data_IF_412603533021
#
_entry.id   IF_412603533021
#
_cell.length_a   1.000
_cell.length_b   1.000
_cell.length_c   1.000
_cell.angle_alpha   90.00
_cell.angle_beta   90.00
_cell.angle_gamma   90.00
#
_symmetry.space_group_name_H-M   'P 1'
#
loop_
_entity.id
_entity.type
_entity.pdbx_description
1 polymer ?
#
# COMPACT_ATOMS: atom_id res chain seq x y z
N UNK A 1 5.95 4.67 -2.07
CA UNK A 1 5.93 5.83 -2.67
C UNK A 1 5.07 6.30 -2.92
N UNK A 2 4.44 5.72 -4.11
CA UNK A 2 3.08 6.50 -4.81
C UNK A 2 2.61 7.28 -3.81
N UNK A 3 1.77 6.81 -2.70
CA UNK A 3 0.96 7.40 -1.82
C UNK A 3 1.29 8.76 -1.07
N UNK A 4 3.12 9.18 -1.45
CA UNK A 4 3.15 10.28 -0.54
C UNK A 4 3.07 10.94 -1.82
N UNK A 5 3.70 10.53 -2.85
CA UNK A 5 3.84 11.73 -4.45
C UNK A 5 2.66 12.45 -4.54
N UNK A 6 1.36 11.55 -4.40
CA UNK A 6 0.00 12.07 -5.08
C UNK A 6 -0.47 13.37 -3.87
N UNK A 7 0.06 13.38 -3.00
CA UNK A 7 -0.55 14.79 -1.97
C UNK A 7 -0.23 15.53 -2.56
N UNK A 8 1.03 16.16 -3.32
CA UNK A 8 1.83 17.28 -3.35
C UNK A 8 0.89 17.61 -4.94
N UNK A 9 0.50 16.79 -5.53
CA UNK A 9 -0.37 17.08 -6.54
C UNK A 9 -1.59 17.54 -6.20
N UNK A 10 -2.45 17.48 -5.50
CA UNK A 10 -3.39 17.96 -4.85
C UNK A 10 -3.59 19.25 -4.39
N UNK A 11 -1.98 19.50 -3.55
CA UNK A 11 -2.09 21.04 -3.34
C UNK A 11 -1.44 22.10 -4.94
N UNK A 12 -0.49 21.39 -5.47
CA UNK A 12 -0.33 21.81 -7.30
C UNK A 12 -1.39 22.03 -8.04
N UNK A 13 -2.61 21.42 -7.86
CA UNK A 13 -3.90 21.69 -8.60
C UNK A 13 -4.60 23.03 -8.48
N UNK A 14 -4.61 23.22 -6.65
CA UNK A 14 -4.88 24.36 -6.62
C UNK A 14 -4.16 25.57 -7.13
N UNK A 15 -2.75 25.57 -7.63
CA UNK A 15 -1.77 26.65 -7.88
C UNK A 15 -1.87 26.45 -9.91
N UNK A 16 -1.84 25.47 -10.21
CA UNK A 16 -2.25 25.66 -11.74
C UNK A 16 -3.88 25.27 -12.20
N UNK A 17 -4.49 25.60 -11.04
CA UNK A 17 -6.03 26.38 -11.33
C UNK A 17 -5.85 27.24 -11.27
N UNK A 18 -5.29 28.40 -10.72
CA UNK A 18 -4.78 29.65 -10.63
C UNK A 18 -3.65 30.13 -11.39
N UNK A 19 -3.20 29.13 -12.29
CA UNK A 19 -1.84 29.58 -13.57
C UNK A 19 -2.83 28.85 -15.01
N UNK A 20 -3.18 28.26 -14.89
CA UNK A 20 -3.75 27.44 -16.24
C UNK A 20 -3.13 26.45 -16.63
N UNK A 21 -2.36 25.91 -16.10
CA UNK A 21 -1.53 24.76 -16.35
C UNK A 21 -2.01 23.32 -15.81
N UNK A 22 -2.17 22.56 -17.20
CA UNK A 22 -2.98 21.37 -17.60
C UNK A 22 -2.01 20.33 -16.70
N UNK A 23 -0.40 20.83 -16.50
CA UNK A 23 0.60 19.56 -16.36
C UNK A 23 1.56 20.02 -15.57
N UNK A 24 1.79 18.69 -14.59
CA UNK A 24 3.00 19.37 -13.56
C UNK A 24 4.22 17.66 -13.30
N UNK A 25 5.53 18.89 -13.27
CA UNK A 25 6.10 18.33 -13.01
C UNK A 25 7.04 17.76 -12.34
N UNK A 26 7.47 16.66 -11.38
CA UNK A 26 8.20 16.42 -9.98
C UNK A 26 9.70 15.78 -10.17
N UNK A 27 10.30 16.31 -9.44
CA UNK A 27 11.57 15.51 -9.39
C UNK A 27 12.03 14.23 -8.13
N UNK A 28 13.01 13.70 -8.24
CA UNK A 28 13.23 12.43 -7.60
C UNK A 28 13.12 12.59 -5.68
N UNK A 29 12.56 13.31 -5.59
CA UNK A 29 12.50 13.74 -4.44
C UNK A 29 11.11 14.43 -3.94
N UNK A 30 10.06 14.23 -5.03
CA UNK A 30 8.53 14.45 -4.85
C UNK A 30 8.52 15.82 -5.10
N UNK A 31 9.62 17.23 -4.67
CA UNK A 31 9.68 18.35 -5.35
C UNK A 31 8.78 18.72 -6.72
N UNK A 32 7.98 20.06 -7.08
CA UNK A 32 7.67 20.53 -8.30
C UNK A 32 8.66 20.90 -9.22
N UNK A 33 8.80 20.75 -10.37
CA UNK A 33 10.25 21.09 -10.68
C UNK A 33 9.39 21.81 -12.31
N UNK A 34 10.51 22.93 -12.44
CA UNK A 34 10.10 23.46 -13.94
C UNK A 34 11.75 22.80 -15.06
N UNK A 35 12.02 22.19 -14.12
CA UNK A 35 13.17 21.43 -15.39
C UNK A 35 13.04 20.29 -15.86
N UNK A 36 12.93 19.68 -17.01
CA UNK A 36 11.89 18.80 -17.60
C UNK A 36 13.34 17.53 -17.13
N UNK A 37 14.86 17.99 -17.72
CA UNK A 37 15.69 17.15 -16.79
C UNK A 37 15.97 16.25 -15.38
N UNK A 38 15.38 16.97 -14.66
CA UNK A 38 14.85 16.81 -13.35
C UNK A 38 13.84 15.48 -13.08
N UNK A 39 12.59 15.67 -14.01
CA UNK A 39 11.20 15.20 -13.81
C UNK A 39 11.55 13.56 -13.44
N UNK A 40 11.05 12.66 -12.60
CA UNK A 40 10.63 11.67 -12.86
C UNK A 40 9.36 10.78 -13.14
N UNK A 41 8.27 11.91 -12.59
CA UNK A 41 7.06 11.98 -12.85
C UNK A 41 6.48 13.26 -13.76
N UNK A 42 5.83 12.65 -14.45
CA UNK A 42 4.66 13.73 -15.34
C UNK A 42 3.37 13.89 -14.73
N UNK A 43 2.42 14.23 -14.79
CA UNK A 43 1.26 14.57 -14.26
C UNK A 43 0.23 15.54 -15.15
N UNK A 44 -0.83 14.71 -15.37
CA UNK A 44 -1.88 15.60 -16.19
C UNK A 44 -3.06 16.12 -15.28
N UNK A 45 -4.15 16.73 -14.91
CA UNK A 45 -4.98 17.18 -14.38
C UNK A 45 -5.98 18.24 -14.68
N UNK A 46 -7.20 17.72 -15.04
CA UNK A 46 -8.18 18.51 -15.27
C UNK A 46 -9.47 18.33 -14.28
N UNK A 47 -10.06 19.90 -14.27
CA UNK A 47 -11.78 19.59 -14.15
C UNK A 47 -12.69 20.27 -15.17
N UNK A 48 -12.94 19.00 -16.12
CA UNK A 48 -14.65 19.00 -17.09
C UNK A 48 -15.29 20.07 -16.01
N UNK A 49 -15.91 20.82 -16.74
CA UNK A 49 -17.51 21.04 -16.69
C UNK A 49 -18.37 20.35 -15.86
N UNK A 50 -18.15 18.82 -15.84
CA UNK A 50 -19.00 17.99 -14.76
C UNK A 50 -18.59 18.00 -13.15
N UNK A 51 -17.36 18.80 -12.82
CA UNK A 51 -17.18 18.60 -11.75
C UNK A 51 -16.27 17.68 -11.15
N UNK A 52 -15.84 16.61 -11.93
CA UNK A 52 -15.42 15.43 -11.60
C UNK A 52 -13.86 15.80 -11.99
N UNK A 53 -12.90 15.80 -10.96
CA UNK A 53 -11.42 16.08 -11.25
C UNK A 53 -11.06 14.69 -11.61
N UNK A 54 -10.02 15.09 -12.58
CA UNK A 54 -9.59 13.49 -13.36
C UNK A 54 -7.96 14.16 -12.92
N UNK A 55 -7.27 12.84 -13.01
CA UNK A 55 -5.34 12.70 -12.91
C UNK A 55 -5.08 11.87 -14.26
N UNK A 56 -3.54 11.98 -14.15
CA UNK A 56 -3.04 11.08 -15.01
C UNK A 56 -1.58 11.65 -14.40
N UNK A 57 -0.79 10.02 -14.41
CA UNK A 57 0.42 10.40 -13.96
C UNK A 57 1.67 9.03 -14.82
N UNK A 58 2.35 10.01 -15.48
CA UNK A 58 3.43 9.72 -16.20
C UNK A 58 4.52 9.50 -15.77
N UNK A 59 5.52 8.32 -16.52
CA UNK A 59 6.83 8.10 -15.78
C UNK A 59 7.93 9.64 -16.65
N UNK A 60 9.22 9.54 -16.42
CA UNK A 60 9.92 10.48 -16.95
C UNK A 60 10.12 10.14 -18.38
N UNK A 61 9.57 9.02 -19.03
CA UNK A 61 9.64 8.46 -20.82
C UNK A 61 7.89 8.58 -21.49
N UNK A 62 7.14 8.91 -20.55
CA UNK A 62 5.54 9.21 -21.08
C UNK A 62 4.89 7.98 -21.02
N UNK A 63 5.53 6.79 -20.32
CA UNK A 63 5.03 5.93 -19.99
C UNK A 63 3.71 5.99 -18.56
N UNK A 64 2.20 6.16 -19.03
CA UNK A 64 0.78 6.15 -18.15
C UNK A 64 1.35 4.92 -17.29
N UNK A 65 1.54 5.54 -15.89
CA UNK A 65 1.54 4.77 -14.86
C UNK A 65 0.47 4.26 -13.96
N UNK A 66 -0.82 5.79 -13.79
CA UNK A 66 -2.00 5.25 -12.99
C UNK A 66 -2.67 6.86 -13.59
N UNK A 67 -4.18 6.24 -13.31
CA UNK A 67 -4.94 7.10 -13.95
C UNK A 67 -6.13 7.28 -13.11
N UNK A 68 -7.17 8.30 -12.50
CA UNK A 68 -8.44 8.19 -11.73
C UNK A 68 -9.25 9.30 -11.84
N UNK A 69 -10.11 9.75 -11.35
CA UNK A 69 -11.17 10.34 -11.66
C UNK A 69 -11.68 10.30 -9.78
N UNK A 70 -11.99 11.47 -9.61
CA UNK A 70 -12.84 11.58 -7.83
C UNK A 70 -13.60 13.21 -8.59
N UNK A 71 -14.73 12.82 -7.33
CA UNK A 71 -15.65 14.34 -7.16
C UNK A 71 -15.31 14.74 -5.94
N UNK A 72 -14.51 14.46 -5.07
CA UNK A 72 -13.92 14.80 -3.70
C UNK A 72 -12.30 15.93 -4.11
N UNK A 73 -11.73 16.33 -4.96
CA UNK A 73 -10.46 16.99 -5.33
C UNK A 73 -10.86 17.46 -3.53
N UNK A 74 -11.26 18.31 -3.44
CA UNK A 74 -11.55 19.89 -1.90
C UNK A 74 -10.91 18.66 -1.17
N UNK A 75 -11.42 17.92 -0.57
CA UNK A 75 -11.83 16.48 0.73
C UNK A 75 -9.75 16.20 0.69
N UNK A 76 -9.80 15.33 -0.56
CA UNK A 76 -8.45 15.13 -0.84
C UNK A 76 -7.61 15.29 -0.20
N UNK A 77 -7.62 16.73 -1.07
CA UNK A 77 -6.19 18.18 -0.25
C UNK A 77 -6.46 18.11 1.30
N UNK A 78 -7.39 18.39 1.79
CA UNK A 78 -7.69 18.92 3.20
C UNK A 78 -7.47 17.28 4.15
N UNK A 79 -7.86 16.19 4.00
CA UNK A 79 -7.15 14.86 4.53
C UNK A 79 -6.56 14.20 3.98
N UNK A 80 -5.27 14.59 3.29
CA UNK A 80 -4.17 13.72 3.05
C UNK A 80 -4.02 12.39 2.24
N UNK A 81 -5.01 12.28 1.37
CA UNK A 81 -5.11 11.05 0.67
C UNK A 81 -5.88 10.20 1.16
N UNK A 82 -6.83 10.54 1.38
CA UNK A 82 -8.23 9.92 1.77
C UNK A 82 -9.46 10.52 0.82
N UNK A 83 -9.72 9.72 -0.01
CA UNK A 83 -10.35 9.42 -1.41
C UNK A 83 -12.07 9.27 -0.95
N UNK A 84 -12.90 10.26 -0.78
CA UNK A 84 -14.26 10.21 -0.32
C UNK A 84 -14.72 9.16 -1.79
N UNK A 85 -14.94 9.49 -2.90
CA UNK A 85 -15.62 8.95 -4.20
C UNK A 85 -14.09 8.90 -5.04
N UNK A 86 -14.28 8.00 -5.78
CA UNK A 86 -13.57 7.88 -7.22
C UNK A 86 -13.36 6.64 -7.64
N UNK A 87 -12.56 6.29 -9.19
CA UNK A 87 -11.84 5.38 -9.13
C UNK A 87 -10.53 5.45 -10.04
N UNK A 88 -9.74 4.87 -9.15
CA UNK A 88 -7.82 4.57 -9.84
C UNK A 88 -7.88 3.71 -10.87
N UNK A 89 -6.69 3.71 -11.87
CA UNK A 89 -6.42 2.53 -12.63
C UNK A 89 -4.81 2.43 -12.63
N UNK A 90 -3.89 2.09 -12.25
CA UNK A 90 -2.73 1.56 -12.28
C UNK A 90 -2.02 0.76 -13.53
N UNK A 91 -1.17 1.07 -13.99
CA UNK A 91 -0.64 0.62 -15.56
C UNK A 91 0.98 0.08 -15.05
N UNK A 92 1.38 -1.38 -15.92
CA UNK A 92 2.61 -1.86 -16.27
C UNK A 92 3.09 -0.85 -16.66
N UNK A 93 4.85 -1.09 -16.96
CA UNK A 93 5.31 -0.04 -18.10
C UNK A 93 5.35 -0.44 -19.60
N UNK A 94 4.88 -1.41 -19.86
CA UNK A 94 4.13 -2.14 -21.37
C UNK A 94 2.80 -1.75 -21.29
N UNK A 95 2.23 -0.47 -20.66
CA UNK A 95 1.14 0.40 -20.60
C UNK A 95 -0.33 -0.94 -20.22
N UNK A 96 -0.14 -1.99 -19.69
CA UNK A 96 -1.07 -3.31 -19.70
C UNK A 96 -1.89 -2.15 -17.55
N UNK A 97 -2.96 -2.61 -18.17
CA UNK A 97 -3.61 -3.05 -16.24
C UNK A 97 -3.10 -3.52 -15.29
N UNK A 98 -2.71 -2.65 -14.41
CA UNK A 98 -2.37 -3.28 -13.27
C UNK A 98 -3.17 -3.75 -12.22
N UNK A 99 -3.82 -3.05 -11.64
CA UNK A 99 -4.72 -2.97 -10.68
C UNK A 99 -5.85 -2.07 -11.33
N UNK A 100 -7.15 -2.22 -10.62
CA UNK A 100 -8.51 -0.95 -10.46
C UNK A 100 -8.62 -1.53 -8.84
N UNK A 101 -8.57 -0.06 -8.27
CA UNK A 101 -9.12 0.38 -6.79
C UNK A 101 -10.45 1.16 -7.09
N UNK A 102 -11.53 1.24 -6.05
CA UNK A 102 -12.63 2.08 -6.36
C UNK A 102 -13.18 2.12 -5.25
N UNK A 103 -13.66 3.69 -4.62
CA UNK A 103 -13.85 4.48 -3.34
C UNK A 103 -15.31 4.60 -3.74
N UNK A 104 -15.90 5.08 -2.48
CA UNK A 104 -17.20 6.00 -1.93
C UNK A 104 -17.45 6.06 -0.77
N UNK A 105 -17.99 7.43 -0.26
CA UNK A 105 -18.44 7.23 0.47
C UNK A 105 -20.08 7.72 1.12
N UNK A 106 -21.09 7.61 -0.36
CA UNK A 106 -22.45 7.06 0.37
C UNK A 106 -22.83 5.95 0.97
N UNK A 107 -23.47 6.16 1.82
CA UNK A 107 -24.67 5.29 2.54
C UNK A 107 -25.57 4.69 1.69
N UNK A 108 -25.68 3.38 1.93
CA UNK A 108 -26.25 1.82 1.40
C UNK A 108 -27.57 2.28 0.76
N UNK A 109 -28.39 2.79 1.08
CA UNK A 109 -30.06 2.66 0.93
C UNK A 109 -30.02 2.65 -0.88
N UNK A 110 -29.26 3.93 -1.28
CA UNK A 110 -29.21 3.71 -2.64
C UNK A 110 -29.16 2.72 -4.21
N UNK A 111 -28.51 1.62 -3.27
CA UNK A 111 -27.86 0.60 -3.94
C UNK A 111 -28.82 -0.53 -4.54
N UNK A 112 -30.42 -0.54 -4.03
CA UNK A 112 -31.39 -0.83 -4.98
C UNK A 112 -31.56 -0.67 -6.01
N UNK A 113 -30.77 0.18 -6.69
CA UNK A 113 -30.84 0.41 -8.36
C UNK A 113 -29.64 -0.41 -9.11
N UNK A 114 -28.59 -0.93 -8.00
CA UNK A 114 -27.38 -1.18 -9.03
C UNK A 114 -27.26 -2.67 -9.45
N UNK A 115 -26.68 -3.11 -10.38
CA UNK A 115 -26.52 -4.44 -11.06
C UNK A 115 -25.87 -5.46 -10.62
N UNK A 116 -26.23 -7.12 -10.67
CA UNK A 116 -25.64 -7.88 -9.90
C UNK A 116 -24.18 -7.99 -9.71
N UNK A 117 -23.70 -7.20 -10.61
CA UNK A 117 -22.08 -7.26 -11.10
C UNK A 117 -21.89 -5.89 -10.28
N UNK A 118 -22.31 -5.55 -9.40
CA UNK A 118 -22.27 -3.89 -8.21
C UNK A 118 -22.28 -4.47 -6.99
N UNK A 119 -22.92 -5.63 -6.67
CA UNK A 119 -23.54 -5.86 -5.41
C UNK A 119 -22.73 -5.96 -4.28
N UNK A 120 -21.62 -6.77 -4.50
CA UNK A 120 -20.73 -7.26 -3.73
C UNK A 120 -19.95 -6.16 -2.91
N UNK A 121 -21.11 -5.43 -2.17
CA UNK A 121 -20.51 -4.03 -1.53
C UNK A 121 -21.59 -3.17 -0.50
N UNK A 122 -21.36 -2.60 0.60
CA UNK A 122 -20.35 -2.38 1.37
C UNK A 122 -20.79 -2.28 2.85
N UNK A 123 -20.46 -1.94 3.95
CA UNK A 123 -19.97 0.08 4.03
C UNK A 123 -19.74 -0.07 5.83
N UNK A 124 -18.86 0.46 6.16
CA UNK A 124 -18.46 1.29 7.52
C UNK A 124 -17.06 1.58 8.32
N UNK A 125 -16.98 2.72 7.71
CA UNK A 125 -16.25 3.86 8.40
C UNK A 125 -15.56 5.15 8.37
N UNK A 126 -15.71 5.71 8.77
CA UNK A 126 -14.91 7.43 8.39
C UNK A 126 -13.70 7.04 7.27
N UNK A 127 -13.39 8.38 6.66
CA UNK A 127 -12.44 8.52 5.69
C UNK A 127 -11.89 7.21 4.67
N UNK A 128 -13.02 7.50 3.98
CA UNK A 128 -12.72 7.16 2.26
C UNK A 128 -12.27 5.69 1.90
N UNK A 129 -13.51 4.77 2.04
CA UNK A 129 -13.43 3.42 1.91
C UNK A 129 -12.72 2.93 0.58
N UNK A 130 -11.45 2.11 0.45
CA UNK A 130 -11.30 1.29 -0.51
C UNK A 130 -12.73 0.46 -0.67
N UNK A 131 -13.35 1.01 -1.87
CA UNK A 131 -14.58 -0.30 -1.88
C UNK A 131 -14.28 -1.50 -2.84
N UNK A 132 -13.61 -1.47 -3.61
CA UNK A 132 -13.50 -2.90 -4.11
C UNK A 132 -12.09 -2.56 -4.74
N UNK A 133 -10.85 -3.33 -4.79
CA UNK A 133 -9.52 -3.67 -5.55
C UNK A 133 -9.55 -4.89 -6.62
N UNK A 134 -9.68 -4.65 -7.48
CA UNK A 134 -9.58 -5.87 -9.01
C UNK A 134 -7.54 -5.76 -9.19
N UNK A 135 -7.37 -6.70 -9.29
CA UNK A 135 -5.83 -6.91 -9.65
C UNK A 135 -6.18 -7.92 -11.09
N UNK A 136 -5.06 -8.21 -12.20
CA UNK A 136 -4.86 -8.13 -13.65
C UNK A 136 -3.57 -9.05 -13.44
N UNK A 137 -3.86 -9.73 -14.75
CA UNK A 137 -2.66 -11.05 -15.30
C UNK A 137 -2.00 -10.20 -16.07
N UNK A 138 -1.05 -10.01 -16.43
CA UNK A 138 0.13 -9.69 -17.50
C UNK A 138 -0.88 -9.89 -18.67
N UNK A 139 -1.40 -10.43 -19.18
CA UNK A 139 -2.68 -10.82 -20.51
C UNK A 139 -4.24 -9.67 -20.39
N UNK A 140 -4.53 -9.09 -19.39
CA UNK A 140 -5.27 -8.24 -18.83
C UNK A 140 -6.35 -9.35 -18.30
N UNK A 141 -6.95 -10.50 -18.09
CA UNK A 141 -7.05 -11.45 -17.29
C UNK A 141 -7.53 -10.72 -15.82
N UNK A 142 -8.75 -11.07 -14.91
CA UNK A 142 -8.67 -10.83 -13.71
C UNK A 142 -7.88 -11.66 -12.54
N UNK A 143 -6.97 -11.74 -11.79
CA UNK A 143 -6.27 -12.30 -11.01
C UNK A 143 -7.34 -12.40 -9.73
N UNK A 144 -7.08 -10.99 -9.39
CA UNK A 144 -7.73 -10.87 -7.68
C UNK A 144 -8.95 -9.92 -7.62
N UNK A 145 -9.95 -10.22 -7.22
CA UNK A 145 -11.16 -9.05 -6.98
C UNK A 145 -10.97 -9.06 -5.17
N UNK A 146 -11.05 -8.20 -4.45
CA UNK A 146 -11.39 -8.25 -3.07
C UNK A 146 -12.33 -6.94 -2.87
N UNK A 147 -13.62 -7.06 -2.03
CA UNK A 147 -14.09 -6.31 -1.71
C UNK A 147 -14.10 -6.29 -0.10
N UNK A 148 -14.33 -5.70 0.63
CA UNK A 148 -13.74 -5.60 2.10
C UNK A 148 -15.44 -4.77 2.56
N UNK A 149 -16.52 -5.20 2.55
CA UNK A 149 -17.95 -5.35 2.84
C UNK A 149 -17.58 -4.47 4.50
N UNK A 150 -19.20 -4.59 5.17
CA UNK A 150 -18.98 -3.98 6.49
C UNK A 150 -20.58 -4.18 6.77
N UNK A 151 -21.16 -5.12 8.15
CA UNK A 151 -22.06 -5.33 7.96
C UNK A 151 -22.13 -5.18 9.91
N UNK A 152 -23.20 -4.87 10.19
CA UNK A 152 -23.64 -4.44 11.82
C UNK A 152 -22.29 -3.94 12.41
N UNK A 153 -21.73 -3.53 12.16
CA UNK A 153 -19.94 -2.72 12.94
C UNK A 153 -18.92 -3.29 12.51
N UNK A 154 -18.82 -4.28 12.00
CA UNK A 154 -17.97 -5.84 11.64
C UNK A 154 -17.62 -5.66 10.23
N UNK A 155 -16.18 -5.76 10.19
CA UNK A 155 -15.80 -5.93 8.90
C UNK A 155 -15.63 -6.93 8.35
N UNK A 156 -15.88 -7.36 7.24
CA UNK A 156 -16.28 -7.98 6.63
C UNK A 156 -15.22 -7.96 5.17
N UNK A 157 -14.53 -9.09 4.43
CA UNK A 157 -13.83 -9.45 3.33
C UNK A 157 -14.00 -10.42 2.59
N UNK A 158 -14.44 -10.21 1.30
CA UNK A 158 -14.93 -11.25 0.39
C UNK A 158 -13.16 -11.23 -0.62
N UNK A 159 -12.84 -12.20 -1.21
CA UNK A 159 -11.82 -12.23 -2.04
C UNK A 159 -12.06 -13.38 -2.81
N UNK A 160 -12.25 -13.18 -4.15
CA UNK A 160 -12.58 -14.14 -5.30
C UNK A 160 -11.29 -13.77 -6.22
N UNK A 161 -10.39 -15.15 -6.08
CA UNK A 161 -8.87 -15.18 -6.49
C UNK A 161 -9.30 -16.19 -8.08
N UNK A 162 -8.58 -16.21 -9.17
CA UNK A 162 -8.95 -17.27 -10.25
C UNK A 162 -7.30 -17.34 -10.90
N UNK A 163 -7.46 -18.61 -11.13
CA UNK A 163 -6.29 -19.34 -11.91
C UNK A 163 -6.18 -18.55 -12.98
N UNK A 164 -4.66 -18.70 -13.55
CA UNK A 164 -4.22 -17.66 -15.16
C UNK A 164 -5.26 -18.80 -16.65
N UNK A 165 -5.84 -19.51 -15.94
CA UNK A 165 -6.76 -20.36 -17.31
C UNK A 165 -8.19 -20.08 -16.98
N UNK A 166 -8.31 -19.26 -16.22
CA UNK A 166 -9.81 -18.23 -15.95
C UNK A 166 -10.65 -18.85 -15.05
N UNK A 167 -10.29 -20.53 -14.39
CA UNK A 167 -11.04 -20.94 -12.88
C UNK A 167 -10.55 -20.24 -12.35
N UNK A 168 -12.20 -20.64 -11.50
CA UNK A 168 -11.75 -20.03 -9.61
C UNK A 168 -11.10 -20.93 -8.82
N UNK A 169 -9.91 -19.86 -8.17
CA UNK A 169 -8.77 -20.32 -7.25
C UNK A 169 -9.44 -20.37 -5.82
N UNK A 170 -9.99 -19.43 -5.57
CA UNK A 170 -10.72 -18.83 -4.38
C UNK A 170 -12.01 -18.39 -4.39
N UNK A 171 -12.40 -18.45 -3.33
CA UNK A 171 -13.46 -17.93 -3.09
C UNK A 171 -13.98 -17.80 -0.94
N UNK A 172 -13.30 -16.65 -0.74
CA UNK A 172 -13.57 -16.78 0.96
C UNK A 172 -13.65 -15.26 1.18
N UNK A 173 -14.65 -15.61 2.41
CA UNK A 173 -15.37 -14.75 3.19
C UNK A 173 -14.85 -14.38 4.70
N UNK A 174 -14.19 -13.54 5.10
CA UNK A 174 -14.26 -12.82 6.47
C UNK A 174 -14.56 -11.96 7.39
N UNK A 175 -14.49 -11.65 8.45
CA UNK A 175 -15.14 -10.84 9.41
C UNK A 175 -14.52 -10.75 10.43
N UNK A 176 -13.88 -9.61 10.64
CA UNK A 176 -12.82 -9.14 11.08
C UNK A 176 -11.82 -9.54 11.43
N UNK A 177 -11.10 -9.81 10.42
CA UNK A 177 -9.85 -10.79 9.86
C UNK A 177 -10.44 -12.18 10.13
N UNK A 178 -11.18 -12.68 10.69
CA UNK A 178 -11.48 -14.27 10.78
C UNK A 178 -12.14 -14.78 9.96
N UNK A 179 -10.99 -15.60 8.69
CA UNK A 179 -12.30 -16.33 7.63
C UNK A 179 -13.47 -17.12 8.30
N UNK A 180 -14.67 -17.13 8.11
CA UNK A 180 -16.19 -17.28 8.28
C UNK A 180 -16.30 -18.76 7.03
N UNK A 181 -15.57 -18.32 5.87
CA UNK A 181 -15.85 -19.17 4.93
C UNK A 181 -14.77 -19.41 3.50
N UNK A 182 -14.27 -20.33 3.51
CA UNK A 182 -12.63 -20.83 2.49
C UNK A 182 -12.63 -21.59 1.66
N UNK A 183 -12.97 -21.35 0.62
CA UNK A 183 -12.78 -22.75 -0.86
C UNK A 183 -11.66 -22.55 -1.17
N UNK A 184 -10.59 -23.41 -1.55
CA UNK A 184 -9.58 -23.14 -3.02
C UNK A 184 -10.05 -24.14 -3.60
N UNK A 185 -9.39 -23.59 -5.31
CA UNK A 185 -10.16 -25.13 -6.02
C UNK A 185 -8.29 -25.38 -6.81
N UNK A 186 -8.17 -26.11 -7.76
CA UNK A 186 -6.78 -25.85 -8.40
C UNK A 186 -6.84 -25.98 -9.62
N UNK A 187 -6.21 -25.86 -10.61
CA UNK A 187 -6.14 -25.26 -12.18
C UNK A 187 -6.87 -26.52 -12.60
N UNK A 188 -7.66 -27.62 -12.55
CA UNK A 188 -8.61 -28.14 -13.25
C UNK A 188 -10.08 -27.98 -12.48
N UNK A 189 -10.09 -27.33 -11.43
CA UNK A 189 -11.38 -26.94 -10.87
C UNK A 189 -12.17 -27.39 -10.06
N UNK A 190 -10.90 -28.66 -9.16
CA UNK A 190 -11.48 -29.38 -7.90
C UNK A 190 -11.43 -29.06 -6.67
N UNK A 191 -11.68 -28.98 -5.94
CA UNK A 191 -11.15 -28.63 -4.57
C UNK A 191 -10.11 -29.08 -4.09
N UNK A 192 -9.46 -27.83 -3.28
CA UNK A 192 -8.07 -28.87 -2.64
C UNK A 192 -7.79 -28.11 -1.31
N UNK A 193 -6.64 -27.94 -0.74
CA UNK A 193 -6.56 -27.29 0.57
C UNK A 193 -6.48 -26.27 0.89
N UNK A 194 -7.06 -25.83 1.94
CA UNK A 194 -7.16 -24.02 2.18
C UNK A 194 -6.16 -23.65 2.84
N UNK A 195 -5.62 -23.01 2.10
CA UNK A 195 -4.27 -22.00 2.54
C UNK A 195 -4.69 -20.74 2.86
N UNK A 196 -3.98 -19.75 3.62
CA UNK A 196 -4.38 -18.14 3.61
C UNK A 196 -4.07 -17.27 2.48
N UNK A 197 -4.80 -16.62 2.02
CA UNK A 197 -4.59 -15.08 1.22
C UNK A 197 -3.25 -14.46 1.29
N UNK A 198 -3.21 -14.58 2.42
CA UNK A 198 -2.00 -13.61 2.98
C UNK A 198 -1.12 -14.07 4.41
N UNK A 199 0.08 -14.32 4.21
CA UNK A 199 1.02 -14.78 5.62
C UNK A 199 2.08 -13.36 5.63
N UNK A 200 2.02 -12.65 6.88
CA UNK A 200 3.13 -11.83 6.76
C UNK A 200 4.51 -12.66 7.91
N UNK A 201 6.02 -12.00 7.11
CA UNK A 201 6.64 -12.61 7.77
C UNK A 201 6.58 -12.42 9.02
N UNK A 202 7.34 -13.13 9.81
CA UNK A 202 7.91 -13.84 11.19
C UNK A 202 8.89 -14.27 11.38
N UNK A 203 9.25 -13.25 12.32
CA UNK A 203 11.15 -13.32 13.19
C UNK A 203 11.05 -15.06 13.85
N UNK A 204 12.08 -15.28 13.82
CA UNK A 204 12.02 -16.94 14.35
C UNK A 204 12.01 -17.06 16.05
N UNK A 205 11.03 -17.41 16.23
CA UNK A 205 10.62 -17.63 17.73
C UNK A 205 9.18 -16.39 17.80
N UNK A 206 9.19 -15.69 16.81
CA UNK A 206 7.54 -14.35 16.93
C UNK A 206 8.77 -13.24 17.75
N UNK A 207 7.32 -12.33 17.76
CA UNK A 207 7.61 -11.17 18.14
C UNK A 207 8.33 -10.85 19.60
N UNK A 208 8.10 -11.84 20.67
CA UNK A 208 8.68 -12.02 21.86
C UNK A 208 10.50 -12.16 21.26
N UNK A 209 10.41 -13.07 20.63
CA UNK A 209 11.99 -13.01 20.16
C UNK A 209 12.90 -12.05 19.54
N UNK A 210 12.01 -11.87 18.63
CA UNK A 210 12.43 -10.00 17.52
C UNK A 210 12.94 -9.61 18.98
N UNK A 211 12.21 -8.62 19.79
CA UNK A 211 12.60 -7.67 20.94
C UNK A 211 13.62 -7.86 21.97
N UNK A 212 13.83 -9.51 22.27
CA UNK A 212 14.70 -10.07 22.90
C UNK A 212 16.17 -10.37 22.14
N UNK A 213 16.29 -10.37 20.90
CA UNK A 213 16.99 -10.21 19.64
C UNK A 213 17.78 -8.52 19.64
N UNK A 214 16.80 -7.71 19.38
CA UNK A 214 16.78 -5.89 19.09
C UNK A 214 17.40 -5.83 20.91
N UNK A 215 17.03 -6.42 21.88
CA UNK A 215 17.74 -5.95 23.22
C UNK A 215 18.77 -6.68 23.32
N UNK A 216 19.19 -7.64 23.27
CA UNK A 216 20.74 -8.33 23.43
C UNK A 216 21.67 -8.47 22.12
N UNK A 217 21.01 -7.82 21.16
CA UNK A 217 22.18 -7.54 20.25
C UNK A 217 22.38 -6.45 20.36
N UNK A 218 22.30 -5.50 20.65
CA UNK A 218 22.25 -3.86 20.60
C UNK A 218 23.35 -3.24 21.87
N UNK A 219 24.51 -2.45 21.32
CA UNK A 219 25.88 -2.33 21.83
C UNK A 219 25.79 -0.93 21.69
N UNK A 220 25.11 -0.38 23.20
CA UNK A 220 24.80 1.29 23.50
C UNK A 220 26.39 2.10 22.90
N UNK A 221 26.29 2.97 22.10
CA UNK A 221 27.27 3.67 21.43
C UNK A 221 28.31 3.99 22.57
N UNK A 222 29.69 4.11 23.04
CA UNK A 222 30.45 4.59 24.46
C UNK A 222 30.05 6.07 24.80
N UNK A 223 29.79 6.61 23.73
CA UNK A 223 29.44 8.53 23.50
C UNK A 223 28.10 8.92 23.90
N UNK A 224 27.57 8.28 23.45
CA UNK A 224 26.23 8.84 24.10
C UNK A 224 25.70 7.93 24.89
N UNK A 225 26.44 6.84 25.45
CA UNK A 225 26.15 6.13 27.14
C UNK A 225 26.55 7.41 27.79
N UNK A 226 28.27 8.16 28.08
CA UNK A 226 28.71 8.96 28.44
C UNK A 226 27.55 10.28 28.18
N UNK A 227 27.32 10.49 27.59
CA UNK A 227 26.15 11.45 27.33
C UNK A 227 25.06 11.36 27.73
N UNK A 228 24.21 10.53 27.81
CA UNK A 228 23.09 10.04 28.82
C UNK A 228 22.18 10.38 27.91
N UNK A 229 22.49 10.08 26.41
CA UNK A 229 21.70 9.96 24.90
C UNK A 229 20.89 9.37 24.72
N UNK A 230 19.41 9.05 25.46
CA UNK A 230 18.39 8.04 24.45
C UNK A 230 17.66 8.51 23.23
N UNK A 231 17.27 7.47 23.14
CA UNK A 231 16.47 8.03 21.86
C UNK A 231 15.24 6.70 20.80
N UNK A 232 14.77 6.81 20.22
CA UNK A 232 13.81 5.69 19.56
C UNK A 232 14.22 6.37 17.34
N UNK A 233 15.01 4.94 17.51
CA UNK A 233 15.39 5.49 15.97
C UNK A 233 14.27 4.37 15.02
N UNK A 234 13.81 4.90 13.97
CA UNK A 234 12.76 4.12 13.26
C UNK A 234 13.77 3.38 12.35
N UNK A 235 14.01 1.80 11.90
CA UNK A 235 14.30 1.66 10.70
C UNK A 235 13.37 0.77 9.60
N UNK A 236 13.66 1.28 8.69
CA UNK A 236 12.98 0.26 7.41
C UNK A 236 13.74 -0.19 6.65
N UNK A 237 13.12 -1.87 6.55
CA UNK A 237 13.38 -2.75 5.85
C UNK A 237 12.59 -3.58 4.63
N UNK A 238 13.26 -4.63 3.92
CA UNK A 238 12.38 -5.58 3.14
C UNK A 238 12.66 -6.88 3.90
N UNK A 239 11.71 -7.47 4.47
CA UNK A 239 11.93 -9.47 4.61
C UNK A 239 11.51 -9.48 3.31
N UNK A 240 12.87 -10.32 2.49
CA UNK A 240 12.58 -10.66 1.27
C UNK A 240 11.69 -12.38 1.09
N UNK A 241 11.73 -13.00 -0.48
CA UNK A 241 11.21 -14.02 -0.66
C UNK A 241 11.45 -15.55 0.50
N UNK A 242 13.17 -15.48 0.42
CA UNK A 242 13.57 -16.16 1.44
C UNK A 242 13.86 -15.99 2.78
N UNK A 243 13.20 -14.82 3.27
CA UNK A 243 13.65 -14.65 4.73
C UNK A 243 14.57 -13.57 4.94
N UNK A 244 15.28 -13.04 4.12
CA UNK A 244 16.86 -12.28 3.99
C UNK A 244 16.21 -10.73 4.36
N UNK A 245 16.99 -9.87 5.49
CA UNK A 245 16.49 -8.99 6.13
C UNK A 245 17.55 -7.69 4.65
N UNK A 246 16.46 -7.33 3.73
CA UNK A 246 17.02 -6.44 2.41
C UNK A 246 16.73 -5.08 2.85
N UNK A 247 17.52 -4.09 1.94
CA UNK A 247 16.62 -2.63 1.69
C UNK A 247 16.88 -1.96 3.13
N UNK A 248 17.70 -2.39 3.97
CA UNK A 248 17.45 -2.03 5.27
C UNK A 248 17.99 0.04 5.29
N UNK A 249 17.40 0.80 5.95
CA UNK A 249 17.87 2.26 5.65
C UNK A 249 17.01 2.85 6.96
N UNK A 250 16.97 4.11 7.68
CA UNK A 250 16.13 4.80 8.42
C UNK A 250 15.30 5.35 7.96
N UNK A 251 14.29 5.56 8.49
CA UNK A 251 13.24 5.87 8.32
C UNK A 251 12.66 7.16 9.19
N UNK A 252 13.25 7.38 10.14
CA UNK A 252 12.73 8.36 11.08
C UNK A 252 13.88 8.17 12.44
N UNK A 253 15.32 8.94 11.85
CA UNK A 253 16.14 8.89 12.84
C UNK A 253 16.60 9.78 14.14
N UNK A 254 17.05 9.42 14.90
CA UNK A 254 17.54 9.66 16.53
C UNK A 254 18.54 11.57 15.94
N UNK A 255 18.40 12.17 17.21
CA UNK A 255 19.64 13.15 16.59
C UNK A 255 21.00 12.90 16.88
N UNK A 256 21.17 11.85 17.36
CA UNK A 256 22.31 11.22 17.37
C UNK A 256 22.88 10.28 16.45
N UNK A 257 23.74 10.49 15.86
CA UNK A 257 23.96 9.56 14.41
C UNK A 257 24.45 7.99 15.09
N UNK A 258 25.33 8.39 16.40
CA UNK A 258 25.92 7.01 17.12
C UNK A 258 24.78 5.91 17.14
N UNK A 259 23.14 6.17 17.58
CA UNK A 259 22.54 5.35 17.91
C UNK A 259 21.95 4.70 16.60
N UNK A 260 21.87 5.78 15.25
CA UNK A 260 21.33 5.26 14.04
C UNK A 260 21.85 4.70 13.20
N UNK A 261 23.62 4.74 13.31
CA UNK A 261 24.36 3.38 13.01
C UNK A 261 24.37 2.13 13.68
N UNK A 262 23.90 1.94 14.84
CA UNK A 262 23.72 0.87 15.65
C UNK A 262 22.08 0.30 15.17
N UNK A 263 21.39 1.01 15.62
CA UNK A 263 19.89 0.56 14.99
C UNK A 263 19.69 -0.05 13.72
N UNK A 264 20.39 0.29 13.04
CA UNK A 264 20.65 0.37 11.47
C UNK A 264 21.97 -1.39 11.53
N UNK A 265 22.48 -1.43 12.50
CA UNK A 265 23.55 -2.71 12.54
C UNK A 265 22.68 -3.83 13.13
N UNK A 266 21.77 -3.70 13.74
CA UNK A 266 21.02 -4.89 14.84
C UNK A 266 19.98 -5.02 13.96
N UNK A 267 19.77 -3.92 13.21
CA UNK A 267 18.73 -5.26 11.74
C UNK A 267 19.26 -5.59 10.81
N UNK A 268 20.31 -5.28 10.44
CA UNK A 268 21.06 -5.80 9.01
C UNK A 268 21.44 -7.14 10.21
N UNK A 269 21.86 -7.42 11.02
CA UNK A 269 22.44 -8.54 11.84
C UNK A 269 21.11 -9.75 11.96
N UNK A 270 20.07 -9.10 11.91
CA UNK A 270 18.87 -10.26 11.67
C UNK A 270 18.75 -11.64 11.28
N UNK A 271 18.49 -12.81 11.55
CA UNK A 271 18.55 -14.06 11.21
C UNK A 271 17.06 -13.95 10.50
N UNK A 272 17.20 -14.87 9.07
CA UNK A 272 16.22 -15.48 8.61
C UNK A 272 14.94 -15.37 9.01
N UNK A 273 14.05 -14.60 8.44
CA UNK A 273 12.68 -14.91 8.63
C UNK A 273 12.06 -15.75 8.35
N UNK A 274 11.17 -15.83 8.37
CA UNK A 274 10.14 -16.83 8.06
C UNK A 274 9.26 -15.81 6.58
N UNK A 275 9.16 -16.26 5.44
CA UNK A 275 8.88 -14.93 4.79
C UNK A 275 7.46 -14.80 4.69
N UNK A 276 6.93 -13.43 4.06
CA UNK A 276 5.65 -13.47 3.95
C UNK A 276 5.10 -13.97 2.58
N UNK A 277 4.11 -14.74 2.45
CA UNK A 277 3.18 -15.27 1.56
C UNK A 277 2.06 -14.42 1.24
N UNK A 278 2.07 -14.28 -0.76
CA UNK A 278 0.51 -14.13 -1.22
C UNK A 278 0.32 -15.55 -1.35
N UNK A 279 -1.05 -15.65 -1.61
CA UNK A 279 -1.10 -16.95 -2.07
C UNK A 279 -0.60 -18.23 -2.24
N UNK A 280 0.21 -18.36 -0.83
CA UNK A 280 0.88 -19.56 -0.64
C UNK A 280 2.39 -19.60 -1.42
N UNK A 281 2.71 -18.38 -2.47
CA UNK A 281 3.73 -17.63 -2.64
C UNK A 281 4.49 -17.02 -2.06
N UNK A 282 5.96 -17.21 -1.47
CA UNK A 282 6.47 -16.14 -0.64
C UNK A 282 6.93 -14.66 -2.02
N UNK A 283 6.69 -13.56 -1.29
CA UNK A 283 6.79 -12.24 -1.81
C UNK A 283 7.67 -11.12 -0.86
N UNK A 284 8.14 -10.29 -1.22
CA UNK A 284 8.91 -9.73 -0.34
C UNK A 284 7.91 -8.19 0.11
N UNK A 285 8.45 -8.03 1.66
CA UNK A 285 7.36 -7.72 2.18
C UNK A 285 8.14 -6.59 3.32
N UNK A 286 7.96 -5.08 3.20
CA UNK A 286 8.30 -3.55 3.73
C UNK A 286 7.96 -3.90 5.02
N UNK A 287 9.08 -3.59 6.16
CA UNK A 287 9.00 -3.60 7.51
C UNK A 287 9.14 -2.33 8.31
N UNK A 288 8.85 -1.73 9.17
CA UNK A 288 9.25 -0.66 10.02
C UNK A 288 9.42 -1.18 11.37
N UNK A 289 10.18 -0.79 12.11
CA UNK A 289 10.93 -1.53 13.66
C UNK A 289 11.32 -0.05 14.47
N UNK A 290 10.66 0.06 15.30
CA UNK A 290 11.16 1.41 16.43
C UNK A 290 12.22 0.91 17.63
N UNK A 291 13.57 0.86 17.00
CA UNK A 291 14.68 0.47 18.12
C UNK A 291 14.90 1.08 19.12
N UNK A 292 14.41 0.94 20.24
CA UNK A 292 14.32 1.68 21.49
C UNK A 292 15.49 1.95 22.22
N UNK A 293 16.61 3.14 22.14
CA UNK A 293 17.56 3.47 23.34
C UNK A 293 17.56 3.75 24.22
N UNK A 294 17.26 3.12 25.48
CA UNK A 294 16.96 3.46 26.91
C UNK A 294 18.33 3.00 27.86
N UNK A 295 18.81 4.39 28.81
CA UNK A 295 20.07 3.58 29.69
C UNK A 295 19.02 2.93 30.68
N UNK A 296 19.63 2.17 31.70
CA UNK A 296 19.43 1.16 33.15
C UNK A 296 20.18 1.40 33.89
#
# INVERSE_FOLDING_TARGET
>A
MKKTILLITLSAICTTWMNGQSTIMFDKKDHITKKKEKAITIREVGLPENGRCYLKEYDNQGVLVCEGQTNDAQWAMKYKNVFKTGQWITYTPDGKKNSKHIYSDKAPEELSKLTPQERNLKLEHQNGLLINQVSYYPDGQIEDSIAITYANKKQCKHIVSYHRNGQLQRDEISENLKTIKGVCYDTTGAECEFFPFEVMPEFPGGERALLQFVTSSMQYPVEAAKAKIEGRVFVRFIVDEKGEVTDAHIAKSSPNHSLNMEALRVVRAMPAWSPGKIKGKPVPVKFTLPVNFKLR
#
